data_IF_375363499623
#
_entry.id   IF_375363499623
#
_cell.length_a   1.000
_cell.length_b   1.000
_cell.length_c   1.000
_cell.angle_alpha   90.00
_cell.angle_beta   90.00
_cell.angle_gamma   90.00
#
_symmetry.space_group_name_H-M   'P 1'
#
loop_
_entity.id
_entity.type
_entity.pdbx_description
1 polymer ?
#
# COMPACT_ATOMS: atom_id res chain seq x y z
N UNK A 1 17.19 -51.99 40.99
CA UNK A 1 17.70 -52.37 39.41
C UNK A 1 17.28 -51.31 38.80
N UNK A 2 17.19 -49.95 39.08
CA UNK A 2 17.00 -48.94 38.29
C UNK A 2 17.64 -48.46 37.25
N UNK A 3 17.81 -48.76 35.99
CA UNK A 3 18.99 -48.25 35.07
C UNK A 3 17.97 -47.89 33.84
N UNK A 4 16.35 -48.35 33.67
CA UNK A 4 15.72 -48.04 32.44
C UNK A 4 14.78 -46.70 32.74
N UNK A 5 15.13 -45.77 33.72
CA UNK A 5 14.08 -44.76 33.64
C UNK A 5 14.99 -43.71 33.64
N UNK A 6 16.53 -43.71 32.40
CA UNK A 6 16.93 -42.54 32.42
C UNK A 6 17.12 -41.85 31.41
N UNK A 7 16.16 -42.68 30.28
CA UNK A 7 16.40 -42.09 28.57
C UNK A 7 15.50 -41.56 28.40
N UNK A 8 14.36 -41.64 28.90
CA UNK A 8 13.16 -40.58 28.33
C UNK A 8 13.08 -39.42 28.69
N UNK A 9 13.63 -38.63 28.69
CA UNK A 9 13.58 -37.16 29.24
C UNK A 9 14.76 -36.29 28.29
N UNK A 10 15.00 -36.64 27.29
CA UNK A 10 15.79 -35.61 26.24
C UNK A 10 15.56 -35.81 24.69
N UNK A 11 14.18 -35.34 24.30
CA UNK A 11 13.62 -35.07 23.06
C UNK A 11 12.19 -34.50 23.01
N UNK A 12 11.75 -33.37 23.14
CA UNK A 12 10.78 -32.78 23.14
C UNK A 12 11.47 -31.28 22.86
N UNK A 13 12.37 -30.82 22.72
CA UNK A 13 12.91 -29.57 21.61
C UNK A 13 12.06 -29.66 20.90
N UNK A 14 11.23 -29.66 20.55
CA UNK A 14 10.18 -29.09 19.44
C UNK A 14 10.59 -28.14 19.05
N UNK A 15 11.74 -28.19 17.75
CA UNK A 15 11.93 -26.43 17.05
C UNK A 15 10.59 -25.91 17.11
N UNK A 16 9.67 -25.04 17.34
CA UNK A 16 9.10 -24.43 16.61
C UNK A 16 9.28 -23.75 15.90
N UNK A 17 9.70 -23.95 14.83
CA UNK A 17 10.06 -23.13 13.56
C UNK A 17 8.85 -22.26 13.42
N UNK A 18 8.88 -20.78 14.16
CA UNK A 18 7.91 -19.81 13.56
C UNK A 18 7.66 -20.21 11.99
N UNK A 19 6.63 -20.66 11.85
CA UNK A 19 5.86 -20.31 10.78
C UNK A 19 5.45 -19.00 9.89
N UNK A 20 6.72 -18.78 9.44
CA UNK A 20 7.17 -17.09 8.84
C UNK A 20 5.69 -17.33 8.24
N UNK A 21 4.71 -16.48 8.54
CA UNK A 21 3.23 -16.42 7.84
C UNK A 21 4.09 -15.32 7.01
N UNK A 22 3.65 -16.07 5.58
CA UNK A 22 3.70 -14.77 4.57
C UNK A 22 3.12 -13.81 4.95
N UNK A 23 4.26 -12.15 5.60
CA UNK A 23 3.22 -11.53 5.19
C UNK A 23 2.87 -10.76 4.19
N UNK A 24 1.77 -10.87 3.83
CA UNK A 24 1.60 -10.77 2.07
C UNK A 24 0.62 -9.47 2.57
N UNK A 25 2.13 -8.57 2.41
CA UNK A 25 1.28 -6.67 2.26
C UNK A 25 -0.37 -7.00 1.24
N UNK A 26 -1.15 -6.14 2.10
CA UNK A 26 -2.32 -6.50 1.46
C UNK A 26 -2.30 -4.42 0.74
N UNK A 27 -3.15 -3.93 -0.30
CA UNK A 27 -3.02 -3.16 -1.00
C UNK A 27 -4.52 -2.50 -1.29
N UNK A 28 -4.80 -1.36 -1.71
CA UNK A 28 -6.09 -0.96 -2.12
C UNK A 28 -6.26 -1.25 -3.81
N UNK A 29 -5.05 -0.84 -4.49
CA UNK A 29 -5.43 -0.66 -6.24
C UNK A 29 -5.48 0.09 -6.75
N UNK A 30 -3.87 1.79 -6.18
CA UNK A 30 -4.36 2.88 -6.98
C UNK A 30 -2.87 3.29 -7.07
N UNK A 31 -2.65 3.67 -7.49
CA UNK A 31 -1.10 4.81 -8.05
C UNK A 31 -1.15 5.88 -7.50
N UNK A 32 -0.68 6.58 -7.00
CA UNK A 32 -0.72 7.76 -6.05
C UNK A 32 0.54 8.60 -6.70
N UNK A 33 -0.02 10.00 -6.45
CA UNK A 33 1.54 10.65 -6.52
C UNK A 33 1.49 12.01 -5.02
N UNK A 34 2.51 12.50 -4.88
CA UNK A 34 2.62 13.56 -3.77
C UNK A 34 1.23 14.60 -4.66
N UNK A 35 0.87 15.19 -3.48
CA UNK A 35 0.10 16.40 -3.53
C UNK A 35 -0.31 17.66 -2.54
N UNK A 36 -0.06 18.47 -2.61
CA UNK A 36 -0.27 19.72 -1.48
C UNK A 36 -0.90 19.61 -0.50
N UNK A 37 -2.35 18.39 -0.14
CA UNK A 37 -2.78 18.09 0.82
C UNK A 37 -3.11 16.86 0.58
N UNK A 38 -1.96 15.84 0.95
CA UNK A 38 -2.29 14.85 1.33
C UNK A 38 -1.22 13.55 -0.43
N UNK A 39 -2.17 13.03 -0.74
CA UNK A 39 -1.62 12.31 -2.26
C UNK A 39 -2.77 12.51 -3.17
N UNK A 40 -2.83 12.44 -4.36
CA UNK A 40 -3.41 12.59 -5.46
C UNK A 40 -3.31 10.90 -6.24
N UNK A 41 -4.98 10.63 -6.38
CA UNK A 41 -4.92 9.44 -7.04
C UNK A 41 -4.60 9.45 -8.47
N UNK A 42 -3.91 8.81 -9.49
CA UNK A 42 -3.30 9.19 -10.83
C UNK A 42 -4.45 7.90 -11.36
N UNK A 43 -4.33 6.90 -11.04
CA UNK A 43 -4.54 5.63 -11.58
C UNK A 43 -5.68 4.47 -10.07
N UNK A 44 -6.64 3.33 -10.89
CA UNK A 44 -7.48 3.00 -9.66
C UNK A 44 -7.60 1.90 -11.06
N UNK A 45 -6.90 0.50 -10.07
CA UNK A 45 -6.41 -0.32 -10.62
C UNK A 45 -8.03 -1.42 -10.77
N UNK A 46 -8.46 -1.65 -11.95
CA UNK A 46 -10.03 -2.39 -12.53
C UNK A 46 -9.40 -3.80 -11.39
N UNK A 47 -10.61 -4.38 -10.65
CA UNK A 47 -10.80 -5.38 -9.88
C UNK A 47 -10.36 -5.48 -8.64
N UNK A 48 -9.78 -4.46 -8.00
CA UNK A 48 -9.23 -3.97 -7.30
C UNK A 48 -10.09 -3.48 -5.49
N UNK A 49 -9.67 -3.41 -4.56
CA UNK A 49 -10.63 -2.72 -3.33
C UNK A 49 -11.04 -1.41 -3.97
N UNK A 50 -10.16 -0.75 -4.17
CA UNK A 50 -10.49 0.91 -4.68
C UNK A 50 -11.52 1.36 -5.32
N UNK A 51 -11.17 0.24 -6.91
CA UNK A 51 -12.25 0.30 -7.81
C UNK A 51 -13.62 -0.54 -6.90
N UNK A 52 -13.84 -0.56 -6.78
CA UNK A 52 -14.91 -1.56 -5.80
C UNK A 52 -15.56 -0.45 -4.89
N UNK A 53 -14.51 0.01 -3.83
CA UNK A 53 -15.35 1.14 -2.95
C UNK A 53 -15.66 2.85 -3.69
N UNK A 54 -15.48 2.67 -5.46
CA UNK A 54 -15.28 3.88 -5.72
C UNK A 54 -14.68 5.22 -5.81
N UNK A 55 -13.23 4.59 -5.80
CA UNK A 55 -12.07 5.49 -5.88
C UNK A 55 -11.65 6.00 -6.96
N UNK A 56 -11.66 7.37 -7.70
CA UNK A 56 -11.24 7.71 -8.73
C UNK A 56 -9.87 8.65 -8.98
N UNK A 57 -9.64 8.29 -10.00
CA UNK A 57 -8.68 9.42 -10.72
C UNK A 57 -8.76 10.88 -10.29
N UNK A 58 -7.84 11.17 -10.17
CA UNK A 58 -8.11 12.88 -9.40
C UNK A 58 -8.26 12.81 -8.27
N UNK A 59 -8.98 11.74 -7.48
CA UNK A 59 -9.05 12.23 -6.05
C UNK A 59 -8.21 12.90 -5.42
N UNK A 60 -8.34 13.45 -4.21
CA UNK A 60 -6.90 13.68 -3.43
C UNK A 60 -7.53 13.23 -1.71
N UNK A 61 -6.06 12.03 -1.31
CA UNK A 61 -6.50 11.12 -0.24
C UNK A 61 -5.97 12.37 0.70
N UNK A 62 -6.64 13.02 1.75
CA UNK A 62 -6.66 13.69 2.91
C UNK A 62 -5.73 12.66 3.75
N UNK A 63 -6.73 12.27 4.32
CA UNK A 63 -6.58 11.15 6.07
C UNK A 63 -6.88 9.52 5.43
N UNK A 64 -6.33 8.94 6.74
CA UNK A 64 -6.58 7.21 6.23
C UNK A 64 -6.37 6.84 7.86
N UNK A 65 -7.76 6.20 7.81
CA UNK A 65 -8.06 5.75 9.50
C UNK A 65 -8.24 7.03 10.05
N UNK A 66 -8.77 7.66 9.73
CA UNK A 66 -9.56 9.15 10.86
C UNK A 66 -7.87 9.95 11.11
N UNK A 67 -6.83 9.94 10.10
CA UNK A 67 -5.16 10.04 10.74
C UNK A 67 -5.28 10.96 9.37
N UNK A 68 -5.16 12.06 9.76
CA UNK A 68 -4.63 13.43 8.51
C UNK A 68 -3.28 13.10 7.83
N UNK A 69 -2.88 12.88 6.68
CA UNK A 69 -1.83 12.67 6.06
C UNK A 69 -1.31 13.88 5.17
N UNK A 70 -1.99 14.82 5.46
CA UNK A 70 -1.58 16.46 5.25
C UNK A 70 -0.43 16.64 5.57
N UNK A 71 0.69 16.92 5.10
CA UNK A 71 1.83 17.37 5.85
C UNK A 71 2.80 16.28 5.94
N UNK A 72 2.35 15.23 5.90
CA UNK A 72 3.23 13.77 6.35
C UNK A 72 4.49 13.54 5.07
N UNK A 73 5.30 13.21 4.85
CA UNK A 73 5.91 12.23 4.11
C UNK A 73 4.84 11.38 2.62
N UNK A 74 5.12 11.60 1.86
CA UNK A 74 4.84 10.57 0.50
C UNK A 74 4.74 9.31 1.67
N UNK A 75 6.22 8.94 1.80
CA UNK A 75 6.19 7.36 2.47
C UNK A 75 5.44 6.83 3.68
N UNK A 76 5.42 7.90 4.55
CA UNK A 76 4.51 7.85 5.66
C UNK A 76 2.75 8.03 5.17
N UNK A 77 2.28 8.37 3.87
CA UNK A 77 1.26 8.24 3.28
C UNK A 77 0.84 6.80 2.77
N UNK A 78 1.73 6.42 2.02
CA UNK A 78 2.09 5.31 1.06
C UNK A 78 1.71 4.10 2.20
N UNK A 79 2.42 4.34 3.53
CA UNK A 79 2.36 2.97 4.56
C UNK A 79 1.03 3.08 5.43
N UNK A 80 0.19 3.87 5.11
CA UNK A 80 -0.87 4.38 5.94
C UNK A 80 -1.72 3.58 5.11
N UNK A 81 -1.45 3.91 3.86
CA UNK A 81 -2.43 2.41 2.57
C UNK A 81 -2.09 1.25 2.70
N UNK A 82 -1.42 0.57 2.95
CA UNK A 82 -0.54 -0.61 2.85
C UNK A 82 -0.76 -1.29 4.30
N UNK A 83 -0.91 -2.64 4.30
CA UNK A 83 -1.21 -2.85 5.21
C UNK A 83 -1.24 -4.46 5.47
N UNK A 84 -1.77 -5.50 6.40
CA UNK A 84 -2.32 -6.67 6.65
C UNK A 84 -3.18 -6.85 5.33
N UNK A 85 -3.62 -7.60 4.95
CA UNK A 85 -3.97 -8.54 3.81
C UNK A 85 -5.71 -9.07 4.65
N UNK A 86 -6.92 -8.40 4.17
CA UNK A 86 -7.98 -8.40 5.05
C UNK A 86 -8.42 -7.56 5.53
N UNK A 87 -7.77 -6.56 6.08
CA UNK A 87 -7.91 -5.56 7.12
C UNK A 87 -8.33 -4.56 6.59
N UNK A 88 -9.58 -3.71 7.21
CA UNK A 88 -10.53 -2.85 6.43
C UNK A 88 -9.06 -1.39 6.87
N UNK A 89 -9.72 -0.19 5.90
CA UNK A 89 -8.82 0.75 5.79
C UNK A 89 -10.37 1.73 5.16
N UNK A 90 -9.90 2.92 6.57
CA UNK A 90 -10.89 4.31 5.12
C UNK A 90 -10.29 5.16 4.93
N UNK A 91 -10.23 5.63 4.07
CA UNK A 91 -9.92 6.76 3.65
C UNK A 91 -10.87 8.18 3.33
N UNK A 92 -10.04 9.21 3.54
CA UNK A 92 -10.93 10.33 3.39
C UNK A 92 -10.34 10.66 2.11
N UNK A 93 -11.50 11.43 1.06
CA UNK A 93 -11.09 11.42 -0.10
C UNK A 93 -11.93 13.71 -0.51
N UNK A 94 -10.63 14.26 -0.96
CA UNK A 94 -11.41 15.28 -1.83
C UNK A 94 -11.57 15.03 -3.40
N UNK A 95 -13.29 14.88 -3.96
CA UNK A 95 -13.56 15.03 -4.78
C UNK A 95 -14.29 16.30 -4.80
N UNK A 96 -13.78 17.00 -5.85
CA UNK A 96 -14.59 18.47 -6.80
C UNK A 96 -15.17 19.44 -5.48
N UNK A 97 -14.42 19.56 -4.56
CA UNK A 97 -14.52 20.58 -3.06
C UNK A 97 -15.15 19.61 -2.20
N UNK A 98 -15.86 18.27 -2.31
CA UNK A 98 -16.47 17.60 -0.93
C UNK A 98 -15.58 16.66 -0.88
N UNK A 99 -15.98 16.10 0.59
CA UNK A 99 -15.16 15.21 1.11
C UNK A 99 -15.84 14.15 1.26
N UNK A 100 -15.65 12.81 0.88
CA UNK A 100 -16.20 11.69 0.78
C UNK A 100 -15.73 10.56 1.85
N UNK A 101 -16.06 9.82 2.71
CA UNK A 101 -15.80 8.68 3.00
C UNK A 101 -15.63 7.46 2.49
N UNK A 102 -14.52 6.72 2.22
CA UNK A 102 -14.79 5.23 1.15
C UNK A 102 -13.84 4.03 2.47
N UNK A 103 -14.75 3.42 2.57
CA UNK A 103 -14.14 2.07 3.26
C UNK A 103 -13.51 0.98 2.22
N UNK A 104 -12.65 0.32 2.04
CA UNK A 104 -12.44 -1.16 1.92
C UNK A 104 -11.55 -1.86 2.55
N UNK A 105 -11.44 -3.34 2.10
CA UNK A 105 -10.74 -4.08 2.82
C UNK A 105 -9.15 -4.56 1.77
N UNK A 106 -8.25 -4.70 2.80
CA UNK A 106 -6.98 -4.50 1.58
C UNK A 106 -6.77 -5.79 1.23
N UNK A 107 -6.55 -6.53 -0.21
CA UNK A 107 -6.06 -7.38 -0.73
C UNK A 107 -4.54 -7.38 -1.07
N UNK A 108 -3.85 -8.72 -1.23
CA UNK A 108 -2.66 -8.95 -1.63
C UNK A 108 -2.89 -8.55 -3.13
N UNK A 109 -2.26 -7.30 -3.47
CA UNK A 109 -2.22 -7.15 -4.65
C UNK A 109 -0.75 -7.98 -4.97
N UNK A 110 -0.83 -8.94 -6.28
CA UNK A 110 0.27 -9.06 -6.97
C UNK A 110 0.79 -7.70 -7.80
N UNK A 111 1.67 -7.20 -6.65
CA UNK A 111 2.50 -6.14 -8.19
C UNK A 111 3.18 -7.03 -9.65
N UNK A 112 2.09 -7.19 -10.60
CA UNK A 112 2.19 -7.44 -11.75
C UNK A 112 3.12 -6.26 -12.66
N UNK A 113 4.76 -6.17 -12.20
CA UNK A 113 5.41 -5.29 -13.13
C UNK A 113 4.55 -3.91 -13.51
N UNK A 114 4.76 -3.23 -12.52
CA UNK A 114 5.64 -1.86 -12.63
C UNK A 114 6.41 -1.73 -13.59
N UNK A 115 6.87 -1.85 -14.61
CA UNK A 115 7.68 -1.58 -15.72
C UNK A 115 7.88 0.07 -15.69
N UNK A 116 9.24 0.32 -15.54
CA UNK A 116 9.43 1.75 -16.10
C UNK A 116 8.67 2.22 -17.47
N UNK A 117 7.96 1.39 -18.12
CA UNK A 117 7.32 1.91 -19.28
C UNK A 117 5.84 2.10 -18.85
N UNK A 118 5.23 1.57 -18.14
CA UNK A 118 3.73 1.59 -17.45
C UNK A 118 4.51 2.94 -17.14
N UNK A 119 5.34 3.51 -16.49
CA UNK A 119 5.32 4.71 -15.27
C UNK A 119 5.71 5.78 -16.37
N UNK A 120 6.11 5.60 -17.51
CA UNK A 120 6.59 6.29 -18.50
C UNK A 120 5.06 7.00 -19.62
N UNK A 121 4.53 5.60 -19.60
CA UNK A 121 3.41 5.43 -20.59
C UNK A 121 2.09 6.39 -19.22
N UNK A 122 2.63 6.65 -18.59
CA UNK A 122 1.34 7.14 -17.44
C UNK A 122 1.97 9.18 -17.67
N UNK A 123 2.73 9.10 -17.43
CA UNK A 123 3.67 10.66 -16.93
C UNK A 123 4.15 11.54 -18.65
N UNK A 124 4.18 10.47 -19.56
CA UNK A 124 4.26 10.98 -20.97
C UNK A 124 3.04 11.33 -21.76
N UNK A 125 1.81 11.48 -21.47
CA UNK A 125 0.92 12.34 -21.69
C UNK A 125 0.83 13.55 -21.11
N UNK A 126 1.33 13.78 -20.74
CA UNK A 126 1.15 15.16 -19.70
C UNK A 126 2.15 15.60 -18.81
N UNK A 127 3.50 15.59 -18.82
CA UNK A 127 4.81 16.12 -18.09
C UNK A 127 4.48 17.32 -17.33
N UNK A 128 3.54 18.36 -18.33
CA UNK A 128 2.79 20.01 -17.75
C UNK A 128 2.64 19.93 -16.59
N UNK A 129 1.45 18.88 -16.71
CA UNK A 129 0.60 19.62 -15.28
C UNK A 129 1.06 18.88 -13.76
N UNK A 130 2.67 17.98 -14.17
CA UNK A 130 3.06 17.59 -12.41
C UNK A 130 4.09 18.70 -12.12
N UNK A 131 4.27 18.75 -10.67
CA UNK A 131 5.48 19.37 -10.66
C UNK A 131 6.82 19.05 -10.46
N UNK A 132 7.62 19.69 -10.56
CA UNK A 132 8.89 18.89 -10.43
C UNK A 132 9.03 17.81 -9.41
N UNK A 133 8.55 18.49 -8.05
CA UNK A 133 8.51 17.36 -6.96
C UNK A 133 7.75 16.32 -7.10
N UNK A 134 6.66 16.34 -7.57
CA UNK A 134 5.80 14.72 -7.95
C UNK A 134 6.95 14.29 -8.76
N UNK A 135 7.34 14.37 -9.45
CA UNK A 135 7.89 13.77 -11.11
C UNK A 135 9.50 13.08 -10.23
N UNK A 136 9.88 13.84 -9.24
CA UNK A 136 11.18 13.75 -8.61
C UNK A 136 10.47 12.31 -8.16
N UNK A 137 9.74 12.38 -6.92
CA UNK A 137 9.34 11.27 -5.75
C UNK A 137 8.95 9.69 -6.12
N UNK A 138 8.23 10.19 -7.95
CA UNK A 138 8.23 8.90 -9.03
C UNK A 138 9.27 8.19 -9.04
N UNK A 139 10.34 8.95 -9.45
CA UNK A 139 11.75 8.38 -10.12
C UNK A 139 12.49 8.20 -8.31
N UNK A 140 12.14 7.99 -7.25
CA UNK A 140 12.97 7.56 -6.05
C UNK A 140 12.08 6.28 -6.36
N UNK A 141 10.61 6.01 -6.25
CA UNK A 141 9.86 4.73 -6.27
C UNK A 141 10.38 4.01 -7.46
N UNK A 142 10.50 4.04 -8.46
CA UNK A 142 11.27 2.85 -9.38
C UNK A 142 12.77 2.59 -9.16
N UNK A 143 13.42 3.08 -8.38
CA UNK A 143 14.71 2.49 -7.75
C UNK A 143 14.60 2.03 -6.55
N UNK A 144 13.75 1.53 -6.02
CA UNK A 144 13.75 1.01 -4.86
C UNK A 144 13.53 -0.79 -4.78
N UNK A 145 13.00 -1.14 -6.07
CA UNK A 145 12.39 -2.34 -6.60
C UNK A 145 13.63 -3.05 -7.08
N UNK A 146 15.11 -3.25 -6.60
CA UNK A 146 15.74 -4.04 -7.37
C UNK A 146 16.41 -4.42 -5.61
#
# INVERSE_FOLDING_TARGET
MNRLLKVSMALSLLLSIPLMADESFGGVGITIVPAKEGVRVVEVIPGTPAAEAGVLPEDRICAVDAVSITGKSFDAARDALRGQKGKPVEISVIREGDTLSLTMRRKALMIKDYSEQSIEKWYGKDKSSYSKEELEAVAVQGASSD
#
